data_IF_016631278392
#
_entry.id   IF_016631278392
#
_cell.length_a   1.000
_cell.length_b   1.000
_cell.length_c   1.000
_cell.angle_alpha   90.00
_cell.angle_beta   90.00
_cell.angle_gamma   90.00
#
_symmetry.space_group_name_H-M   'P 1'
#
loop_
_entity.id
_entity.type
_entity.pdbx_description
1 polymer ?
#
# COMPACT_ATOMS: atom_id res chain seq x y z
N UNK A 1 7.97 3.50 8.45
CA UNK A 1 9.19 4.62 7.31
C UNK A 1 9.83 3.30 7.42
N UNK A 2 11.08 2.60 8.30
CA UNK A 2 12.13 1.88 8.19
C UNK A 2 12.10 0.55 7.12
N UNK A 3 11.02 -0.48 7.28
CA UNK A 3 10.54 -1.13 6.30
C UNK A 3 10.45 -0.28 4.91
N UNK A 4 9.17 0.43 5.20
CA UNK A 4 9.28 1.38 3.44
C UNK A 4 10.71 1.38 3.13
N UNK A 5 11.55 2.06 3.32
CA UNK A 5 12.72 2.48 2.84
C UNK A 5 13.39 1.42 2.66
N UNK A 6 13.60 0.14 3.31
CA UNK A 6 14.29 -1.36 3.11
C UNK A 6 13.73 -1.68 1.79
N UNK A 7 12.19 -2.18 1.51
CA UNK A 7 11.78 -2.22 0.14
C UNK A 7 11.88 -1.17 -0.93
N UNK A 8 12.06 0.07 -0.45
CA UNK A 8 12.29 0.56 -1.70
C UNK A 8 13.97 0.52 -2.16
N UNK A 9 15.00 0.03 -1.43
CA UNK A 9 16.64 -1.03 -2.10
C UNK A 9 16.00 -1.72 -2.34
N UNK A 10 15.32 -2.66 -2.07
CA UNK A 10 15.19 -4.20 -1.95
C UNK A 10 14.73 -4.09 -3.82
N UNK A 11 13.95 -3.39 -4.11
CA UNK A 11 12.68 -3.50 -5.55
C UNK A 11 13.98 -2.18 -6.39
N UNK A 12 14.64 -1.71 -6.28
CA UNK A 12 15.63 -0.68 -6.99
C UNK A 12 14.76 0.59 -7.18
N UNK A 13 14.01 1.19 -6.15
CA UNK A 13 13.22 2.68 -6.32
C UNK A 13 11.81 1.89 -7.02
N UNK A 14 10.92 0.83 -7.25
CA UNK A 14 10.00 0.44 -7.78
C UNK A 14 8.87 0.91 -6.55
N UNK A 15 9.18 0.39 -5.44
CA UNK A 15 8.34 0.75 -4.29
C UNK A 15 9.48 2.21 -3.97
N UNK A 16 8.62 3.54 -3.96
CA UNK A 16 8.90 4.59 -3.18
C UNK A 16 8.20 5.45 -2.34
N UNK A 17 8.18 5.78 -1.00
CA UNK A 17 7.09 6.64 -0.38
C UNK A 17 7.11 7.86 -0.37
N UNK A 18 8.61 8.37 -1.53
CA UNK A 18 8.53 9.97 -2.13
C UNK A 18 7.53 10.29 -3.05
N UNK A 19 6.65 9.49 -3.41
CA UNK A 19 6.09 10.00 -4.54
C UNK A 19 4.85 10.85 -4.92
N UNK A 20 4.39 11.30 -2.94
CA UNK A 20 3.10 12.35 -2.65
C UNK A 20 3.80 13.27 -4.03
N UNK A 21 4.36 14.39 -4.04
CA UNK A 21 4.32 14.48 -4.92
C UNK A 21 3.92 14.76 -6.41
N UNK A 22 4.08 13.49 -7.09
CA UNK A 22 3.50 12.85 -8.27
C UNK A 22 1.77 12.24 -7.96
N UNK A 23 1.41 11.78 -6.73
CA UNK A 23 0.13 11.60 -5.99
C UNK A 23 -0.57 12.90 -6.50
N UNK A 24 -0.15 14.23 -6.13
CA UNK A 24 -1.04 15.24 -5.68
C UNK A 24 -1.22 15.70 -7.11
N UNK A 25 0.17 15.77 -7.94
CA UNK A 25 0.06 16.15 -9.72
C UNK A 25 -0.98 15.61 -10.16
N UNK A 26 -1.30 13.95 -10.64
CA UNK A 26 -1.78 13.37 -10.66
C UNK A 26 -3.58 13.90 -10.21
N UNK A 27 -3.54 14.41 -8.95
CA UNK A 27 -4.86 14.99 -8.36
C UNK A 27 -5.94 13.82 -7.28
N UNK A 28 -4.70 12.38 -7.37
CA UNK A 28 -5.33 11.60 -6.30
C UNK A 28 -5.53 11.60 -4.69
N UNK A 29 -4.66 12.88 -4.15
CA UNK A 29 -5.35 13.37 -2.85
C UNK A 29 -7.02 13.86 -3.29
N UNK A 30 -7.24 14.22 -4.23
CA UNK A 30 -8.23 14.99 -4.45
C UNK A 30 -9.81 14.02 -4.95
N UNK A 31 -10.16 14.64 -5.02
CA UNK A 31 -11.21 13.85 -6.67
C UNK A 31 -11.22 14.51 -7.84
N UNK A 32 -10.20 14.90 -8.59
CA UNK A 32 -10.26 15.39 -9.64
C UNK A 32 -8.33 14.97 -10.30
N UNK A 33 -8.45 13.59 -10.63
CA UNK A 33 -7.70 12.86 -11.55
C UNK A 33 -7.22 13.87 -12.87
N UNK A 34 -6.08 13.80 -13.51
CA UNK A 34 -6.13 14.73 -14.44
C UNK A 34 -5.10 14.04 -15.29
N UNK A 35 -4.47 13.80 -16.48
CA UNK A 35 -3.12 13.80 -17.27
C UNK A 35 -2.20 14.68 -16.95
N UNK A 36 -1.30 14.26 -16.22
CA UNK A 36 -0.39 15.55 -16.41
C UNK A 36 0.68 15.87 -18.15
N UNK A 37 1.22 17.01 -18.33
CA UNK A 37 2.07 17.29 -19.19
C UNK A 37 3.26 16.69 -18.61
N UNK A 38 4.21 16.40 -19.75
CA UNK A 38 5.59 15.44 -19.40
C UNK A 38 6.40 16.39 -18.96
N UNK A 39 6.59 17.46 -18.78
CA UNK A 39 7.17 18.69 -18.60
C UNK A 39 6.90 18.74 -16.77
N UNK A 40 5.37 19.24 -16.27
CA UNK A 40 5.19 19.09 -15.21
C UNK A 40 5.40 17.96 -14.77
N UNK A 41 5.20 16.29 -15.05
CA UNK A 41 5.76 15.51 -14.36
C UNK A 41 7.82 14.99 -14.36
N UNK A 42 8.21 15.79 -15.25
CA UNK A 42 9.81 15.65 -14.91
C UNK A 42 10.32 16.73 -13.98
N UNK A 43 9.48 17.77 -13.56
CA UNK A 43 9.59 19.13 -12.45
C UNK A 43 9.01 18.15 -11.44
N UNK A 44 8.08 17.26 -11.56
CA UNK A 44 7.99 16.70 -10.19
C UNK A 44 8.72 15.56 -9.84
N UNK A 45 9.24 14.66 -10.74
CA UNK A 45 10.63 13.64 -10.38
C UNK A 45 11.54 14.33 -9.44
N UNK A 46 11.80 15.35 -10.06
CA UNK A 46 13.57 16.13 -9.01
C UNK A 46 13.14 16.29 -7.84
N UNK A 47 11.45 15.92 -6.99
CA UNK A 47 11.10 16.03 -5.58
C UNK A 47 11.05 14.50 -5.12
N UNK A 48 11.16 13.56 -6.11
CA UNK A 48 10.92 12.44 -5.79
C UNK A 48 12.28 11.13 -5.31
N UNK A 49 12.70 10.73 -4.46
CA UNK A 49 13.60 9.69 -4.28
C UNK A 49 13.95 9.41 -2.99
N UNK A 50 13.51 8.00 -2.62
CA UNK A 50 13.67 7.30 -1.03
C UNK A 50 15.11 7.77 -0.69
N UNK A 51 16.27 8.20 -1.65
CA UNK A 51 17.50 8.20 -1.38
C UNK A 51 17.73 9.85 -0.13
N UNK A 52 17.13 10.55 -0.70
CA UNK A 52 16.51 12.09 0.12
C UNK A 52 16.42 11.24 1.60
N UNK A 53 16.26 10.60 1.99
CA UNK A 53 14.93 10.33 3.23
C UNK A 53 16.26 9.10 4.05
N UNK A 54 16.94 9.66 5.39
CA UNK A 54 17.67 9.24 6.44
C UNK A 54 17.05 8.70 7.40
N UNK A 55 16.62 7.40 8.09
CA UNK A 55 16.09 7.42 9.67
C UNK A 55 17.29 7.38 10.60
N UNK A 56 17.45 7.89 11.55
CA UNK A 56 18.69 7.88 12.78
C UNK A 56 17.71 8.55 14.09
N UNK A 57 17.85 7.31 14.89
CA UNK A 57 17.76 7.68 16.33
C UNK A 57 16.19 7.90 16.58
N UNK A 58 15.12 6.80 15.44
CA UNK A 58 13.58 7.30 15.23
C UNK A 58 13.49 8.53 14.51
N UNK A 59 14.40 9.63 14.63
CA UNK A 59 13.74 11.11 13.88
C UNK A 59 14.58 10.28 12.25
N UNK A 60 13.38 10.75 11.23
CA UNK A 60 13.06 11.23 10.25
C UNK A 60 13.72 12.25 9.44
N UNK A 61 15.08 12.44 8.77
CA UNK A 61 15.66 13.93 8.09
C UNK A 61 15.50 13.58 6.63
N UNK A 62 15.16 14.55 6.08
CA UNK A 62 15.15 14.75 4.38
C UNK A 62 16.12 15.63 4.22
N UNK A 63 16.84 15.33 3.22
CA UNK A 63 18.23 16.33 2.74
C UNK A 63 17.30 17.33 1.74
N UNK A 64 16.46 17.57 1.66
CA UNK A 64 15.59 18.36 0.37
C UNK A 64 14.26 18.79 1.01
N UNK A 65 14.07 19.84 0.53
CA UNK A 65 13.01 20.60 1.76
C UNK A 65 11.44 20.13 1.16
N UNK A 66 11.04 19.70 -0.17
CA UNK A 66 10.35 19.69 -1.50
C UNK A 66 10.08 18.36 -1.00
N UNK A 67 11.20 17.60 -0.85
CA UNK A 67 10.36 15.35 -0.52
C UNK A 67 9.46 15.97 0.48
N UNK A 68 8.27 14.61 0.27
CA UNK A 68 6.95 14.50 0.74
C UNK A 68 6.90 12.99 0.61
N UNK A 69 6.09 12.48 1.74
CA UNK A 69 5.90 10.83 2.16
C UNK A 69 4.63 10.79 1.78
N UNK A 70 4.42 10.02 1.24
CA UNK A 70 2.90 8.94 1.19
C UNK A 70 3.16 7.49 1.81
N UNK A 71 2.45 6.93 2.42
CA UNK A 71 2.08 5.79 2.61
C UNK A 71 1.19 4.90 2.47
N UNK A 72 0.17 4.90 1.51
CA UNK A 72 -0.70 4.79 1.04
C UNK A 72 -0.14 3.39 0.69
N UNK A 73 0.82 3.18 -0.31
CA UNK A 73 1.06 1.47 -0.57
C UNK A 73 1.71 0.63 0.65
N UNK A 74 1.93 0.76 2.00
CA UNK A 74 2.54 0.37 3.10
C UNK A 74 1.63 0.55 4.14
N UNK A 75 0.66 1.57 4.60
CA UNK A 75 0.02 1.83 6.16
C UNK A 75 -0.81 0.69 6.21
N UNK A 76 -1.74 0.40 4.92
CA UNK A 76 -2.61 -0.83 5.80
C UNK A 76 -2.26 -1.73 5.86
N UNK A 77 -0.99 -2.88 5.65
CA UNK A 77 -0.59 -3.99 5.85
C UNK A 77 -0.09 -3.47 7.54
N UNK A 78 0.70 -2.29 8.03
CA UNK A 78 1.06 -2.15 9.05
C UNK A 78 -0.54 -1.81 10.49
N UNK A 79 -1.44 -1.40 9.76
CA UNK A 79 -2.32 -1.00 10.63
C UNK A 79 -3.09 -2.75 11.04
N UNK A 80 -3.07 -3.44 10.02
CA UNK A 80 -3.67 -4.58 10.18
C UNK A 80 -2.79 -5.84 11.17
N UNK A 81 -1.84 -5.45 11.32
CA UNK A 81 -0.50 -5.60 11.93
C UNK A 81 -1.00 -5.42 13.64
N UNK A 82 -1.29 -4.52 13.39
CA UNK A 82 -1.38 -3.68 15.06
C UNK A 82 -3.08 -3.99 15.42
N UNK A 83 -3.57 -4.60 14.44
CA UNK A 83 -4.93 -4.79 14.74
C UNK A 83 -4.72 -6.42 15.62
N UNK A 84 -4.37 -7.30 14.55
CA UNK A 84 -3.39 -8.65 15.08
C UNK A 84 -2.93 -8.77 16.67
N UNK A 85 -2.26 -7.61 17.02
CA UNK A 85 -1.95 -7.79 17.99
C UNK A 85 -2.73 -7.13 19.73
N UNK A 86 -3.81 -6.42 18.73
CA UNK A 86 -4.41 -5.82 19.90
C UNK A 86 -5.71 -7.49 20.21
N UNK A 87 -5.87 -7.74 19.46
CA UNK A 87 -6.79 -8.70 18.75
C UNK A 87 -6.07 -9.81 20.00
N UNK A 88 -4.87 -10.05 19.90
CA UNK A 88 -4.08 -11.71 20.55
C UNK A 88 -3.92 -10.98 21.90
N UNK A 89 -4.53 -9.73 22.48
CA UNK A 89 -4.17 -9.09 23.32
C UNK A 89 -5.25 -9.46 24.34
N UNK A 90 -6.74 -8.99 23.57
CA UNK A 90 -7.19 -9.26 24.38
C UNK A 90 -8.19 -10.87 23.97
N UNK A 91 -7.17 -11.91 24.16
CA UNK A 91 -7.25 -13.29 24.06
C UNK A 91 -8.01 -13.54 23.08
N UNK A 92 -8.07 -13.15 22.10
CA UNK A 92 -8.80 -13.39 20.84
C UNK A 92 -7.61 -13.80 19.40
N UNK A 93 -7.78 -15.44 19.08
CA UNK A 93 -6.84 -15.86 18.44
C UNK A 93 -7.71 -16.34 16.85
N UNK A 94 -8.50 -16.55 16.97
CA UNK A 94 -9.53 -16.71 15.91
C UNK A 94 -10.33 -15.23 14.95
N UNK A 95 -9.78 -14.95 14.31
CA UNK A 95 -10.64 -14.16 13.49
C UNK A 95 -9.74 -13.37 11.98
N UNK A 96 -10.87 -13.20 11.23
CA UNK A 96 -10.58 -11.97 9.75
C UNK A 96 -10.60 -11.13 10.21
N UNK A 97 -9.21 -10.39 9.60
CA UNK A 97 -9.49 -8.83 9.47
C UNK A 97 -9.22 -8.34 8.08
N UNK A 98 -10.12 -7.38 7.51
CA UNK A 98 -10.18 -7.09 6.11
C UNK A 98 -10.09 -5.62 6.28
N UNK A 99 -8.89 -4.93 5.34
CA UNK A 99 -9.11 -3.43 5.49
C UNK A 99 -9.08 -3.10 4.25
N UNK A 100 -10.03 -2.98 3.49
CA UNK A 100 -10.34 -2.61 2.52
C UNK A 100 -9.38 -3.53 0.72
N UNK A 101 -10.05 -5.14 0.95
CA UNK A 101 -9.28 -6.36 0.39
C UNK A 101 -7.89 -6.43 0.94
N UNK A 102 -7.18 -6.04 1.91
CA UNK A 102 -6.64 -6.20 2.32
C UNK A 102 -6.51 -7.10 3.50
N UNK A 103 -6.19 -8.85 3.77
CA UNK A 103 -6.69 -9.64 4.05
C UNK A 103 -6.11 -10.11 5.36
N UNK A 104 -6.05 -10.23 6.90
CA UNK A 104 -5.50 -11.47 7.53
C UNK A 104 -6.44 -12.30 8.25
N UNK A 105 -5.99 -13.50 8.08
CA UNK A 105 -6.20 -14.68 8.72
C UNK A 105 -5.76 -15.17 9.92
N UNK A 106 -6.25 -14.26 10.96
CA UNK A 106 -5.52 -14.91 12.53
C UNK A 106 -6.59 -16.36 12.65
N UNK A 107 -5.27 -17.30 13.07
CA UNK A 107 -5.92 -18.83 13.42
C UNK A 107 -6.38 -19.49 12.57
N UNK A 108 -7.67 -20.07 12.68
CA UNK A 108 -8.37 -21.15 11.99
C UNK A 108 -9.92 -20.27 12.44
N UNK A 109 -10.80 -20.55 11.30
CA UNK A 109 -12.57 -20.42 11.33
C UNK A 109 -12.28 -21.82 11.77
N UNK A 110 -13.11 -22.36 13.15
CA UNK A 110 -13.46 -23.23 13.56
C UNK A 110 -12.71 -24.94 13.46
N UNK A 111 -11.18 -24.24 13.47
CA UNK A 111 -10.51 -25.29 12.91
C UNK A 111 -10.40 -26.02 11.07
N UNK A 112 -11.10 -24.80 10.56
CA UNK A 112 -10.33 -24.87 9.08
C UNK A 112 -9.78 -23.84 8.98
N UNK A 113 -9.03 -23.95 7.61
CA UNK A 113 -8.04 -22.66 7.17
C UNK A 113 -9.06 -21.14 6.45
N UNK A 114 -8.42 -20.07 6.86
CA UNK A 114 -9.37 -19.22 6.19
C UNK A 114 -9.39 -19.26 4.36
N UNK A 115 -10.61 -18.96 3.67
CA UNK A 115 -10.67 -19.01 2.29
C UNK A 115 -10.25 -17.63 2.14
N UNK A 116 -9.72 -16.82 1.42
CA UNK A 116 -9.68 -15.20 0.77
C UNK A 116 -9.45 -15.82 -0.44
N UNK A 117 -10.84 -15.15 -0.92
CA UNK A 117 -10.74 -15.05 -2.22
C UNK A 117 -10.04 -14.15 -2.98
N UNK A 118 -9.39 -14.77 -4.72
CA UNK A 118 -8.82 -13.39 -5.39
C UNK A 118 -10.17 -13.33 -6.47
N UNK A 119 -10.31 -11.66 -6.72
CA UNK A 119 -11.17 -11.31 -7.55
C UNK A 119 -10.72 -10.94 -8.90
N UNK A 120 -11.21 -11.19 -10.20
CA UNK A 120 -11.13 -10.97 -11.13
C UNK A 120 -10.61 -9.68 -11.21
N UNK A 121 -9.56 -9.25 -11.94
CA UNK A 121 -9.10 -8.05 -12.62
C UNK A 121 -9.70 -7.16 -13.09
N UNK A 122 -11.02 -7.90 -13.92
CA UNK A 122 -11.49 -7.19 -15.12
C UNK A 122 -13.42 -7.58 -15.16
N UNK A 123 -13.43 -8.19 -14.04
CA UNK A 123 -14.67 -8.83 -13.63
C UNK A 123 -15.61 -8.63 -12.54
N UNK A 124 -16.90 -8.77 -11.99
CA UNK A 124 -17.10 -8.88 -10.68
C UNK A 124 -17.11 -10.63 -9.72
N UNK A 125 -16.63 -11.39 -10.75
CA UNK A 125 -16.38 -12.79 -10.26
C UNK A 125 -15.16 -12.79 -9.63
N UNK A 126 -14.93 -14.24 -9.11
CA UNK A 126 -13.73 -14.90 -7.91
C UNK A 126 -13.23 -15.95 -8.63
N UNK A 127 -12.10 -15.31 -8.98
CA UNK A 127 -10.95 -16.33 -10.20
C UNK A 127 -10.65 -17.59 -9.33
N UNK A 128 -10.52 -17.27 -7.44
CA UNK A 128 -10.15 -18.62 -7.15
C UNK A 128 -10.27 -18.11 -5.65
N UNK A 129 -9.58 -19.02 -4.49
CA UNK A 129 -9.20 -18.44 -3.37
C UNK A 129 -7.81 -18.71 -3.29
N UNK A 130 -6.77 -18.60 -1.77
CA UNK A 130 -6.10 -19.11 -1.05
C UNK A 130 -6.64 -19.64 0.24
N UNK A 131 -6.21 -20.54 0.71
CA UNK A 131 -6.14 -20.97 2.32
C UNK A 131 -5.28 -20.62 3.17
N UNK A 132 -5.42 -19.52 4.04
CA UNK A 132 -4.39 -19.34 5.19
C UNK A 132 -4.80 -19.25 6.44
N UNK A 133 -3.51 -19.48 6.82
CA UNK A 133 -3.45 -19.16 8.87
C UNK A 133 -2.18 -18.32 8.98
N UNK A 134 -2.54 -17.43 9.87
CA UNK A 134 -1.70 -16.64 10.69
C UNK A 134 -1.00 -15.83 9.24
N UNK A 135 -1.67 -15.64 8.27
CA UNK A 135 -1.01 -14.80 7.01
C UNK A 135 -2.01 -13.98 6.66
N UNK A 136 -1.22 -12.18 5.79
CA UNK A 136 -1.86 -11.62 4.88
C UNK A 136 -1.81 -11.99 3.72
N UNK A 137 -3.00 -11.36 2.93
CA UNK A 137 -3.24 -11.51 1.38
C UNK A 137 -3.83 -10.20 1.20
N UNK A 138 -2.86 -9.23 0.54
CA UNK A 138 -2.36 -8.01 -0.31
C UNK A 138 -3.04 -8.22 -1.68
N UNK A 139 -3.52 -6.93 -2.10
CA UNK A 139 -4.20 -6.82 -3.36
C UNK A 139 -3.40 -5.90 -4.10
N UNK A 140 -2.83 -5.68 -4.96
CA UNK A 140 -2.57 -4.28 -5.81
C UNK A 140 -2.97 -4.76 -7.72
N UNK A 141 -3.61 -3.10 -7.91
CA UNK A 141 -4.30 -3.82 -9.06
C UNK A 141 -4.16 -2.54 -9.93
N UNK A 142 -4.41 -2.57 -11.20
CA UNK A 142 -4.64 -1.29 -12.12
C UNK A 142 -6.16 -0.59 -12.19
N UNK A 143 -6.85 -1.75 -11.86
CA UNK A 143 -8.17 -1.93 -11.96
C UNK A 143 -8.76 -1.05 -10.48
N UNK A 144 -7.87 -0.79 -9.13
CA UNK A 144 -8.83 -1.07 -7.63
C UNK A 144 -8.93 1.04 -8.18
N UNK A 145 -7.87 1.44 -8.16
CA UNK A 145 -8.19 3.16 -8.55
C UNK A 145 -7.36 3.61 -9.95
N UNK A 146 -8.72 4.24 -10.85
CA UNK A 146 -8.22 4.68 -11.90
C UNK A 146 -8.66 5.81 -12.38
N UNK A 147 -8.40 6.30 -13.57
CA UNK A 147 -9.11 7.20 -14.49
C UNK A 147 -9.05 6.95 -15.65
N UNK A 148 -10.14 7.33 -16.91
CA UNK A 148 -10.08 7.00 -18.42
C UNK A 148 -10.03 8.40 -18.91
N UNK A 149 -8.82 8.50 -19.84
CA UNK A 149 -9.12 9.93 -20.49
C UNK A 149 -8.18 9.54 -21.77
N UNK A 150 -9.53 9.64 -22.80
CA UNK A 150 -8.90 9.69 -24.58
C UNK A 150 -8.86 7.85 -24.47
N UNK A 151 -9.39 7.60 -24.27
CA UNK A 151 -9.59 6.10 -24.01
C UNK A 151 -8.44 5.16 -23.42
N UNK A 152 -7.52 5.71 -22.72
CA UNK A 152 -6.69 4.85 -21.87
C UNK A 152 -6.30 5.65 -20.37
#
# INVERSE_FOLDING_TARGET
VHLALQIARDSDGAFDITIAPLIELWGYYGDSPRLPAKEEVQACLRKVGYHHLMLKNSSLQKSQADVQIDLGGIAKGYAVGQAVDVLKREGIFSALIDAGGDVYGLGKRGGDLWKVGIKSPRGDDILGYVEIEDLAVMGSGDYERFFIQDGK
#
